data_IF_706868043876
#
_entry.id   IF_706868043876
#
_cell.length_a   1.000
_cell.length_b   1.000
_cell.length_c   1.000
_cell.angle_alpha   90.00
_cell.angle_beta   90.00
_cell.angle_gamma   90.00
#
_symmetry.space_group_name_H-M   'P 1'
#
loop_
_entity.id
_entity.type
_entity.pdbx_description
1 polymer ?
#
# COMPACT_ATOMS: atom_id res chain seq x y z
N UNK A 1 4.04 3.70 -24.19
CA UNK A 1 4.87 2.66 -23.10
C UNK A 1 4.13 1.55 -22.66
N UNK A 2 4.25 0.59 -22.20
CA UNK A 2 3.28 -1.01 -22.43
C UNK A 2 2.88 -0.28 -20.71
N UNK A 3 1.69 -0.46 -20.62
CA UNK A 3 1.29 -0.44 -18.75
C UNK A 3 1.68 -1.74 -18.37
N UNK A 4 2.99 -1.71 -17.57
CA UNK A 4 3.52 -2.93 -16.76
C UNK A 4 3.01 -3.33 -15.72
N UNK A 5 2.20 -2.36 -15.51
CA UNK A 5 1.45 -2.57 -14.24
C UNK A 5 0.15 -3.69 -14.01
N UNK A 6 0.85 -4.47 -12.82
CA UNK A 6 -0.45 -5.40 -12.70
C UNK A 6 -1.87 -5.45 -11.95
N UNK A 7 -1.85 -4.01 -11.34
CA UNK A 7 -2.53 -4.04 -10.51
C UNK A 7 -3.40 -2.58 -10.57
N UNK A 8 -4.56 -2.99 -10.13
CA UNK A 8 -5.89 -2.23 -10.28
C UNK A 8 -6.07 -1.65 -8.93
N UNK A 9 -5.87 -0.25 -8.28
CA UNK A 9 -6.14 -0.07 -7.28
C UNK A 9 -7.65 0.95 -7.31
N UNK A 10 -8.54 -0.10 -6.44
CA UNK A 10 -10.29 0.10 -5.83
C UNK A 10 -10.04 1.29 -5.03
N UNK A 11 -9.71 0.74 -3.37
CA UNK A 11 -9.47 1.43 -2.64
C UNK A 11 -7.83 2.03 -1.96
N UNK A 12 -7.59 3.04 -1.91
CA UNK A 12 -6.12 3.26 -1.32
C UNK A 12 -6.10 4.35 0.49
N UNK A 13 -5.84 4.19 1.32
CA UNK A 13 -5.66 4.32 2.34
C UNK A 13 -3.92 4.98 2.59
N UNK A 14 -4.30 6.31 2.39
CA UNK A 14 -2.63 6.93 2.47
C UNK A 14 -2.00 7.25 3.84
N UNK A 15 -0.77 6.81 4.58
CA UNK A 15 -0.44 6.37 5.69
C UNK A 15 0.58 7.36 5.62
N UNK A 16 1.58 8.70 5.95
CA UNK A 16 2.61 9.33 6.48
C UNK A 16 3.62 8.35 6.59
N UNK A 17 5.02 7.94 6.06
CA UNK A 17 5.28 7.06 6.52
C UNK A 17 6.91 8.34 7.20
N UNK A 18 7.65 7.37 8.44
CA UNK A 18 8.28 7.94 9.49
C UNK A 18 10.16 8.21 8.09
N UNK A 19 9.97 7.73 7.22
CA UNK A 19 11.02 7.41 6.38
C UNK A 19 11.38 8.87 6.04
N UNK A 20 10.35 9.64 5.68
CA UNK A 20 10.73 11.15 5.94
C UNK A 20 9.58 11.98 4.57
N UNK A 21 9.94 13.47 4.83
CA UNK A 21 8.64 13.90 4.47
C UNK A 21 8.12 13.71 3.06
N UNK A 22 6.70 14.04 2.68
CA UNK A 22 6.20 13.75 1.28
C UNK A 22 6.19 12.01 1.48
N UNK A 23 7.07 11.08 1.86
CA UNK A 23 6.41 9.71 1.97
C UNK A 23 5.31 8.87 2.37
N UNK A 24 4.61 8.15 1.84
CA UNK A 24 3.51 7.68 2.38
C UNK A 24 3.36 5.99 1.68
N UNK A 25 2.80 4.92 2.57
CA UNK A 25 2.74 3.91 2.33
C UNK A 25 0.90 3.73 1.89
N UNK A 26 1.08 3.31 0.78
CA UNK A 26 -0.36 3.37 0.50
C UNK A 26 -0.90 1.65 0.47
N UNK A 27 -1.73 1.75 1.75
CA UNK A 27 -2.35 0.39 2.17
C UNK A 27 -3.74 0.31 0.66
N UNK A 28 -3.65 -0.20 0.14
CA UNK A 28 -4.69 -0.63 -1.03
C UNK A 28 -5.39 -1.94 -0.82
N UNK A 29 -6.78 -2.06 -1.15
CA UNK A 29 -7.37 -2.78 -1.57
C UNK A 29 -7.63 -2.60 -3.26
N UNK A 30 -7.36 -3.71 -4.60
CA UNK A 30 -7.82 -3.76 -5.61
C UNK A 30 -7.53 -5.38 -5.87
N UNK A 31 -7.34 -5.25 -7.44
CA UNK A 31 -7.31 -6.41 -8.17
C UNK A 31 -5.92 -6.62 -8.67
N UNK A 32 -5.46 -7.83 -8.95
CA UNK A 32 -4.20 -8.04 -9.46
C UNK A 32 -4.08 -8.95 -10.55
N UNK A 33 -3.71 -8.36 -11.46
CA UNK A 33 -3.27 -9.96 -13.06
C UNK A 33 -2.33 -9.81 -13.12
N UNK A 34 -1.61 -10.72 -12.48
CA UNK A 34 0.07 -10.73 -12.57
C UNK A 34 0.43 -11.40 -13.73
N UNK A 35 -0.63 -12.65 -14.70
CA UNK A 35 -0.24 -12.83 -16.18
C UNK A 35 -0.46 -12.24 -16.79
N UNK A 36 -1.40 -10.99 -16.33
CA UNK A 36 -2.11 -10.15 -17.35
C UNK A 36 -2.73 -10.95 -18.65
N UNK A 37 -3.60 -11.61 -18.40
CA UNK A 37 -4.08 -12.38 -18.93
C UNK A 37 -5.92 -12.24 -19.05
N UNK A 38 -6.20 -10.83 -18.17
CA UNK A 38 -7.96 -10.76 -17.85
C UNK A 38 -7.44 -11.51 -16.36
N UNK A 39 -7.39 -12.39 -15.82
CA UNK A 39 -7.72 -12.95 -15.17
C UNK A 39 -7.35 -12.21 -13.45
N UNK A 40 -7.95 -11.23 -13.18
CA UNK A 40 -8.42 -10.58 -12.11
C UNK A 40 -8.25 -11.09 -10.52
N UNK A 41 -7.19 -11.17 -9.94
CA UNK A 41 -7.37 -11.54 -8.21
C UNK A 41 -7.40 -10.57 -7.09
N UNK A 42 -8.72 -10.09 -6.46
CA UNK A 42 -8.67 -9.58 -5.50
C UNK A 42 -7.54 -9.74 -4.17
N UNK A 43 -7.09 -8.39 -3.72
CA UNK A 43 -6.26 -8.47 -2.82
C UNK A 43 -5.81 -6.79 -2.14
N UNK A 44 -4.97 -7.22 -0.95
CA UNK A 44 -4.82 -5.97 -0.20
C UNK A 44 -3.60 -6.28 -0.25
N UNK A 45 -2.76 -5.12 -0.86
CA UNK A 45 -1.49 -4.55 -1.27
C UNK A 45 -0.39 -3.53 -0.60
N UNK A 46 0.86 -3.45 -0.37
CA UNK A 46 1.20 -2.26 0.66
C UNK A 46 1.93 -2.00 -0.69
N UNK A 47 2.04 -0.01 -1.39
CA UNK A 47 3.22 0.48 -2.10
C UNK A 47 3.36 1.59 -1.38
N UNK A 48 4.93 1.80 -1.62
CA UNK A 48 5.39 3.49 -1.58
C UNK A 48 5.13 4.04 -2.37
N UNK A 49 4.85 5.65 -2.01
CA UNK A 49 4.65 6.94 -2.62
C UNK A 49 5.83 7.74 -2.35
N UNK A 50 6.41 8.26 -3.00
CA UNK A 50 7.72 9.46 -2.76
C UNK A 50 7.34 10.30 -3.71
N UNK A 51 7.19 11.80 -2.82
CA UNK A 51 6.90 13.00 -3.69
C UNK A 51 5.53 12.74 -4.83
N UNK A 52 4.25 11.98 -4.31
CA UNK A 52 3.14 12.27 -4.94
C UNK A 52 3.52 11.10 -6.30
N UNK A 53 4.53 10.31 -6.06
CA UNK A 53 5.05 9.03 -7.43
C UNK A 53 4.93 7.38 -6.59
N UNK A 54 3.97 7.11 -7.26
CA UNK A 54 3.88 4.96 -6.54
C UNK A 54 5.40 4.55 -7.20
N UNK A 55 5.96 4.09 -5.97
CA UNK A 55 7.19 2.96 -6.68
C UNK A 55 6.71 1.68 -6.42
N UNK A 56 6.74 1.15 -8.24
CA UNK A 56 6.22 -0.70 -7.87
C UNK A 56 7.49 -1.36 -8.03
N UNK A 57 8.03 -0.51 -7.71
CA UNK A 57 10.01 -1.85 -8.00
C UNK A 57 10.32 -2.07 -6.94
N UNK A 58 10.60 -0.76 -6.09
CA UNK A 58 10.65 -1.53 -4.73
C UNK A 58 9.62 -2.08 -3.68
N UNK A 59 9.62 -3.22 -2.87
CA UNK A 59 8.76 -3.42 -1.84
C UNK A 59 8.68 -2.51 -0.76
N UNK A 60 7.52 -2.54 -0.47
CA UNK A 60 7.24 -1.32 0.92
C UNK A 60 7.99 -2.46 2.23
N UNK A 61 9.31 -1.50 2.89
CA UNK A 61 9.43 -1.65 3.81
C UNK A 61 8.95 -0.90 4.96
N UNK A 62 8.14 -1.30 5.48
CA UNK A 62 7.32 -0.81 6.40
C UNK A 62 8.18 -0.63 8.31
N UNK A 63 8.54 0.01 8.69
CA UNK A 63 9.57 0.62 9.72
C UNK A 63 8.72 0.06 10.49
N UNK A 64 9.93 -0.13 11.76
CA UNK A 64 9.55 -0.81 13.30
C UNK A 64 10.04 0.24 14.32
N UNK A 65 10.37 1.18 14.15
CA UNK A 65 10.82 2.30 14.95
C UNK A 65 9.96 2.95 15.70
N UNK A 66 9.81 3.35 16.99
CA UNK A 66 8.86 4.34 17.12
C UNK A 66 9.18 5.99 16.77
N UNK A 67 7.80 6.09 15.96
CA UNK A 67 7.92 7.48 15.39
C UNK A 67 7.70 8.52 16.97
N UNK A 68 7.35 9.84 16.67
CA UNK A 68 7.50 11.09 17.84
C UNK A 68 6.07 10.89 18.45
N UNK A 69 4.99 10.27 17.98
CA UNK A 69 3.92 9.85 19.10
C UNK A 69 4.14 8.82 19.60
N UNK A 70 5.03 8.07 19.86
CA UNK A 70 4.94 6.68 20.44
C UNK A 70 4.87 5.25 19.66
N UNK A 71 3.87 5.24 18.61
CA UNK A 71 3.54 4.63 17.57
C UNK A 71 4.69 3.99 16.30
N UNK A 72 4.47 3.17 15.45
CA UNK A 72 5.31 2.70 14.38
C UNK A 72 4.39 2.80 13.56
N UNK A 73 4.95 2.72 12.27
CA UNK A 73 4.44 2.59 10.90
C UNK A 73 3.81 0.95 10.70
N UNK A 74 4.67 0.26 11.30
CA UNK A 74 3.83 -0.95 11.19
C UNK A 74 2.66 -1.41 11.99
N UNK A 75 2.18 -0.64 12.86
CA UNK A 75 0.85 -0.40 13.81
C UNK A 75 -0.21 0.25 13.01
N UNK A 76 0.55 1.55 12.47
CA UNK A 76 -0.41 2.20 11.05
C UNK A 76 -0.64 1.76 10.31
N UNK A 77 0.28 0.88 9.75
CA UNK A 77 -0.29 -0.20 8.30
C UNK A 77 -0.92 -1.10 8.67
N UNK A 78 -0.80 -1.83 9.72
CA UNK A 78 -1.71 -3.09 9.73
C UNK A 78 -3.35 -2.49 10.38
N UNK A 79 -3.31 -1.41 11.10
CA UNK A 79 -4.74 -0.60 11.03
C UNK A 79 -5.62 -0.35 10.18
N UNK A 80 -4.69 0.24 9.07
CA UNK A 80 -5.01 0.90 7.70
C UNK A 80 -5.91 -0.74 6.90
N UNK A 81 -4.51 -1.98 7.17
CA UNK A 81 -4.74 -3.37 6.56
C UNK A 81 -6.28 -3.59 6.88
N UNK A 82 -6.44 -3.82 8.50
CA UNK A 82 -7.86 -4.08 9.49
C UNK A 82 -9.10 -3.17 9.00
N UNK A 83 -8.74 -2.20 8.83
CA UNK A 83 -10.04 -1.01 8.02
C UNK A 83 -10.40 -1.85 6.62
N UNK A 84 -9.78 -2.08 5.87
CA UNK A 84 -9.81 -2.59 4.70
C UNK A 84 -10.31 -3.94 4.53
N UNK A 85 -9.91 -4.59 5.16
CA UNK A 85 -10.38 -5.97 6.00
C UNK A 85 -11.70 -5.82 6.28
N UNK A 86 -11.97 -4.72 7.21
CA UNK A 86 -13.75 -4.65 7.71
C UNK A 86 -14.32 -4.88 6.67
N UNK A 87 -14.47 -3.70 5.65
CA UNK A 87 -14.83 -2.69 5.11
C UNK A 87 -15.38 -3.85 3.98
N UNK A 88 -13.96 -4.21 3.34
CA UNK A 88 -14.40 -5.06 1.81
C UNK A 88 -15.24 -6.53 2.19
N UNK A 89 -14.71 -7.29 3.41
CA UNK A 89 -15.49 -8.58 4.21
C UNK A 89 -14.46 -9.27 3.74
N UNK A 90 -13.17 -9.07 4.00
CA UNK A 90 -12.39 -9.77 3.61
C UNK A 90 -12.14 -11.16 4.58
#
# INVERSE_FOLDING_TARGET
MANTNVYTHAETISIPSSHGPNVNYLVTYGFVDWKKDGNLRPAVYVLMEYNGRISYQTPAHITTDKNADGSTDFEKVMDAINQLKIKHKL
#
